data_IF_744637725096
#
_entry.id   IF_744637725096
#
_cell.length_a   1.000
_cell.length_b   1.000
_cell.length_c   1.000
_cell.angle_alpha   90.00
_cell.angle_beta   90.00
_cell.angle_gamma   90.00
#
_symmetry.space_group_name_H-M   'P 1'
#
loop_
_entity.id
_entity.type
_entity.pdbx_description
1 polymer ?
#
# COMPACT_ATOMS: atom_id res chain seq x y z
N UNK A 1 6.54 7.29 -19.52
CA UNK A 1 6.92 7.30 -21.18
C UNK A 1 7.03 6.02 -21.33
N UNK A 2 6.67 5.55 -23.09
CA UNK A 2 7.20 4.85 -24.00
C UNK A 2 8.36 4.34 -24.40
N UNK A 3 8.93 3.59 -24.62
CA UNK A 3 10.21 3.09 -24.80
C UNK A 3 10.41 3.25 -26.23
N UNK A 4 11.23 4.16 -26.54
CA UNK A 4 11.49 4.52 -27.55
C UNK A 4 13.22 4.22 -27.57
N UNK A 5 13.91 3.90 -29.14
CA UNK A 5 15.19 3.58 -29.35
C UNK A 5 15.68 4.52 -29.89
N UNK A 6 14.73 5.50 -30.78
CA UNK A 6 15.51 7.19 -30.85
C UNK A 6 14.14 7.66 -31.52
N UNK A 7 13.92 9.10 -31.36
CA UNK A 7 13.39 10.10 -31.80
C UNK A 7 12.61 10.34 -30.70
N UNK A 8 11.55 11.87 -30.73
CA UNK A 8 10.48 12.35 -29.51
C UNK A 8 9.23 11.51 -30.16
N UNK A 9 8.02 11.56 -29.10
CA UNK A 9 6.52 11.84 -29.57
C UNK A 9 6.41 12.77 -29.98
N UNK A 10 6.63 13.62 -29.41
CA UNK A 10 6.43 15.18 -29.86
C UNK A 10 6.69 15.08 -31.35
N UNK A 11 6.74 14.77 -32.07
CA UNK A 11 7.76 14.98 -33.38
C UNK A 11 6.49 14.24 -34.83
N UNK A 12 5.55 13.70 -33.88
CA UNK A 12 4.44 12.94 -34.21
C UNK A 12 3.19 13.95 -34.53
N UNK A 13 3.14 15.04 -33.98
CA UNK A 13 1.59 15.44 -34.16
C UNK A 13 1.73 16.65 -35.22
N UNK A 14 2.81 16.70 -36.11
CA UNK A 14 2.65 17.44 -37.09
C UNK A 14 1.84 16.96 -38.23
N UNK A 15 1.52 15.86 -38.60
CA UNK A 15 0.83 14.69 -39.49
C UNK A 15 -0.37 14.60 -39.88
N UNK A 16 -1.60 15.57 -39.53
CA UNK A 16 -2.85 15.24 -40.28
C UNK A 16 -3.90 15.01 -39.14
N UNK A 17 -4.54 15.36 -38.76
CA UNK A 17 -6.07 15.43 -38.24
C UNK A 17 -6.73 16.35 -38.79
N UNK A 18 -7.48 15.70 -39.60
CA UNK A 18 -8.36 16.22 -40.41
C UNK A 18 -9.54 16.18 -40.14
N UNK A 19 -9.88 16.58 -38.97
CA UNK A 19 -11.36 16.76 -38.53
C UNK A 19 -11.70 18.17 -39.26
N UNK A 20 -12.69 17.65 -40.18
CA UNK A 20 -13.77 18.65 -40.47
C UNK A 20 -14.23 19.12 -39.72
N UNK A 21 -14.39 20.49 -38.70
CA UNK A 21 -15.09 21.60 -38.28
C UNK A 21 -14.97 22.16 -38.03
N UNK A 22 -15.43 23.33 -38.90
CA UNK A 22 -15.18 24.86 -37.95
C UNK A 22 -13.98 26.31 -38.12
N UNK A 23 -15.15 26.89 -39.16
CA UNK A 23 -15.07 28.36 -39.35
C UNK A 23 -13.51 29.29 -38.75
N UNK A 24 -13.05 29.34 -39.99
CA UNK A 24 -11.74 30.36 -40.06
C UNK A 24 -12.37 31.38 -40.82
N UNK A 25 -12.24 32.70 -39.53
CA UNK A 25 -12.99 33.71 -39.32
C UNK A 25 -11.40 34.74 -39.89
N UNK A 26 -11.44 35.28 -40.86
CA UNK A 26 -10.10 35.94 -41.50
C UNK A 26 -9.61 37.05 -40.96
N UNK A 27 -8.46 36.88 -40.61
CA UNK A 27 -7.63 38.28 -40.69
C UNK A 27 -6.29 38.02 -41.24
N UNK A 28 -5.91 39.01 -42.34
CA UNK A 28 -4.63 38.52 -42.82
C UNK A 28 -3.70 39.34 -41.98
N UNK A 29 -2.52 39.24 -41.97
CA UNK A 29 -0.87 39.69 -42.22
C UNK A 29 0.11 38.63 -42.05
N UNK A 30 1.04 39.12 -42.77
CA UNK A 30 2.35 39.00 -42.91
C UNK A 30 3.06 37.49 -42.87
N UNK A 31 3.95 37.05 -44.28
CA UNK A 31 5.56 36.99 -43.85
C UNK A 31 5.93 35.35 -44.02
N UNK A 32 6.07 34.57 -45.30
CA UNK A 32 7.04 34.25 -46.05
C UNK A 32 7.19 32.52 -44.79
N UNK A 33 6.63 31.32 -45.04
CA UNK A 33 7.18 30.77 -45.28
C UNK A 33 5.87 29.46 -45.53
N UNK A 34 5.73 29.05 -46.79
CA UNK A 34 4.44 27.99 -47.27
C UNK A 34 4.95 26.21 -47.02
N UNK A 35 5.16 26.30 -45.67
CA UNK A 35 5.33 24.81 -45.26
C UNK A 35 3.90 24.28 -44.62
N UNK A 36 2.67 23.98 -45.37
CA UNK A 36 1.83 23.04 -44.99
C UNK A 36 2.41 21.76 -44.81
N UNK A 37 1.83 21.26 -43.65
CA UNK A 37 2.34 19.57 -43.66
C UNK A 37 2.36 18.79 -45.02
N UNK A 38 3.47 19.11 -45.59
CA UNK A 38 3.81 17.84 -46.91
C UNK A 38 3.65 16.60 -46.57
N UNK A 39 2.92 15.50 -46.79
CA UNK A 39 2.67 14.27 -46.73
C UNK A 39 4.27 13.63 -46.70
N UNK A 40 4.73 13.86 -47.33
CA UNK A 40 6.39 13.68 -47.50
C UNK A 40 6.88 13.80 -45.85
N UNK A 41 7.14 15.10 -45.20
CA UNK A 41 7.58 15.38 -44.02
C UNK A 41 6.77 14.53 -43.03
N UNK A 42 5.42 14.08 -42.87
CA UNK A 42 4.78 13.35 -42.26
C UNK A 42 5.66 11.57 -42.06
N UNK A 43 5.78 11.50 -43.35
CA UNK A 43 6.54 10.41 -42.94
C UNK A 43 7.66 10.13 -43.29
N UNK A 44 8.63 11.39 -43.02
CA UNK A 44 10.10 11.49 -42.58
C UNK A 44 10.11 11.53 -40.82
N UNK A 45 9.13 12.26 -40.25
CA UNK A 45 8.60 12.63 -38.95
C UNK A 45 8.30 11.20 -38.67
N UNK A 46 7.38 10.41 -38.78
CA UNK A 46 7.56 9.15 -38.24
C UNK A 46 8.30 8.18 -38.65
N UNK A 47 9.29 8.13 -39.56
CA UNK A 47 10.52 6.87 -39.76
C UNK A 47 11.59 7.15 -38.71
N UNK A 48 11.39 8.67 -37.92
CA UNK A 48 12.41 9.05 -37.09
C UNK A 48 12.30 8.60 -35.54
N UNK A 49 10.60 7.92 -35.39
CA UNK A 49 10.47 7.73 -34.17
C UNK A 49 10.53 5.84 -34.19
N UNK A 50 11.44 5.29 -33.29
CA UNK A 50 11.29 4.24 -33.26
C UNK A 50 10.74 3.40 -32.44
N UNK A 51 10.24 2.64 -31.79
CA UNK A 51 9.40 1.60 -30.89
C UNK A 51 10.78 0.65 -30.27
N UNK A 52 11.03 0.43 -29.11
CA UNK A 52 11.77 -0.09 -28.42
C UNK A 52 11.06 -1.57 -28.05
N UNK A 53 11.13 -2.14 -28.73
CA UNK A 53 10.38 -3.85 -28.72
C UNK A 53 11.99 -4.54 -28.46
N UNK A 54 12.74 -4.21 -27.74
CA UNK A 54 13.72 -5.07 -26.76
C UNK A 54 13.19 -5.94 -25.57
N UNK A 55 12.13 -5.22 -25.03
CA UNK A 55 11.11 -6.13 -23.97
C UNK A 55 10.15 -6.96 -24.06
N UNK A 56 10.19 -7.11 -25.43
CA UNK A 56 8.83 -8.09 -26.06
C UNK A 56 9.39 -9.44 -26.27
N UNK A 57 8.31 -10.66 -25.94
CA UNK A 57 8.89 -11.68 -26.18
C UNK A 57 8.99 -12.37 -27.33
N UNK A 58 10.58 -13.13 -28.12
CA UNK A 58 10.48 -13.49 -29.65
C UNK A 58 9.54 -13.59 -30.13
N UNK A 59 8.16 -14.52 -29.45
CA UNK A 59 7.22 -14.92 -30.23
C UNK A 59 6.19 -13.68 -30.24
N UNK A 60 6.19 -12.96 -30.33
CA UNK A 60 5.49 -11.35 -30.05
C UNK A 60 6.29 -11.16 -31.32
N UNK A 61 7.28 -10.79 -31.32
CA UNK A 61 8.13 -10.28 -32.56
C UNK A 61 7.86 -10.87 -33.77
N UNK A 62 7.87 -12.34 -33.83
CA UNK A 62 8.11 -12.89 -34.60
C UNK A 62 6.32 -13.74 -35.33
N UNK A 63 5.21 -12.62 -35.13
CA UNK A 63 3.86 -13.38 -35.55
C UNK A 63 3.90 -12.66 -36.72
N UNK A 64 4.07 -13.26 -37.72
CA UNK A 64 3.50 -12.72 -39.01
C UNK A 64 2.33 -13.01 -39.77
N UNK A 65 1.42 -13.83 -39.39
CA UNK A 65 -0.02 -13.68 -39.90
C UNK A 65 -1.21 -12.94 -38.56
N UNK A 66 -1.50 -12.03 -39.57
CA UNK A 66 -2.44 -10.68 -39.79
C UNK A 66 -3.53 -11.17 -38.81
N UNK A 67 -3.97 -12.66 -38.85
CA UNK A 67 -5.33 -13.24 -37.66
C UNK A 67 -4.49 -13.47 -36.47
N UNK A 68 -3.69 -14.02 -36.55
CA UNK A 68 -2.75 -14.13 -35.58
C UNK A 68 -2.65 -13.06 -34.48
N UNK A 69 -1.95 -11.89 -35.21
CA UNK A 69 -1.72 -10.51 -34.63
C UNK A 69 -3.00 -9.81 -33.98
N UNK A 70 -4.07 -9.83 -34.30
CA UNK A 70 -5.38 -9.14 -34.28
C UNK A 70 -6.15 -10.07 -33.57
N UNK A 71 -5.93 -11.68 -32.93
CA UNK A 71 -6.06 -12.29 -32.01
C UNK A 71 -5.12 -11.90 -30.67
N UNK A 72 -3.98 -12.20 -30.85
CA UNK A 72 -3.26 -11.14 -29.45
C UNK A 72 -3.57 -10.04 -29.09
N UNK A 73 -3.62 -8.88 -30.43
CA UNK A 73 -4.53 -7.83 -29.29
C UNK A 73 -5.58 -7.96 -28.68
N UNK A 74 -6.86 -8.67 -29.19
CA UNK A 74 -7.78 -9.15 -28.56
C UNK A 74 -7.87 -9.10 -27.18
N UNK A 75 -7.03 -10.37 -27.36
CA UNK A 75 -6.03 -11.16 -25.65
C UNK A 75 -5.44 -10.16 -24.77
N UNK A 76 -4.86 -8.77 -25.48
CA UNK A 76 -3.85 -8.01 -24.22
C UNK A 76 -5.20 -7.05 -24.37
N UNK A 77 -5.98 -6.42 -24.87
CA UNK A 77 -7.01 -5.77 -24.57
C UNK A 77 -7.69 -6.30 -23.67
N UNK A 78 -8.68 -7.23 -23.68
CA UNK A 78 -9.17 -8.16 -22.79
C UNK A 78 -8.38 -8.52 -21.33
N UNK A 79 -6.96 -8.97 -21.26
CA UNK A 79 -6.15 -8.47 -19.95
C UNK A 79 -6.47 -7.10 -19.42
N UNK A 80 -6.19 -6.00 -20.12
CA UNK A 80 -6.06 -4.61 -19.77
C UNK A 80 -6.97 -4.17 -19.46
N UNK A 81 -8.24 -4.64 -19.88
CA UNK A 81 -9.81 -4.14 -19.63
C UNK A 81 -9.79 -4.85 -17.95
N UNK A 82 -9.97 -6.43 -17.39
CA UNK A 82 -9.79 -7.10 -16.43
C UNK A 82 -8.69 -6.52 -15.40
N UNK A 83 -7.32 -6.31 -15.15
CA UNK A 83 -6.62 -5.14 -14.75
C UNK A 83 -7.36 -4.21 -14.26
N UNK A 84 -8.05 -2.77 -15.09
CA UNK A 84 -8.65 -2.35 -15.19
C UNK A 84 -9.32 -2.51 -14.12
N UNK A 85 -10.26 -3.29 -14.32
CA UNK A 85 -11.67 -3.35 -13.37
C UNK A 85 -11.00 -3.97 -11.66
N UNK A 86 -9.71 -4.80 -11.84
CA UNK A 86 -9.29 -5.06 -10.59
C UNK A 86 -8.92 -3.84 -9.80
N UNK A 87 -8.33 -2.98 -10.37
CA UNK A 87 -7.71 -1.55 -10.00
C UNK A 87 -9.00 -0.76 -9.67
N UNK A 88 -10.15 -0.74 -10.29
CA UNK A 88 -11.37 -0.07 -9.79
C UNK A 88 -12.20 -0.87 -8.78
N UNK A 89 -11.68 -2.03 -8.73
CA UNK A 89 -12.42 -2.39 -7.33
C UNK A 89 -11.41 -1.94 -6.10
N UNK A 90 -10.61 -2.28 -6.23
CA UNK A 90 -9.58 -1.42 -5.13
C UNK A 90 -9.42 -0.20 -4.88
N UNK A 91 -10.62 0.62 -5.37
CA UNK A 91 -10.71 1.84 -5.08
C UNK A 91 -9.94 2.91 -3.85
N UNK A 92 -10.78 1.80 -2.78
CA UNK A 92 -10.25 2.12 -1.27
C UNK A 92 -9.08 1.54 -0.92
N UNK A 93 -7.74 1.91 -1.07
CA UNK A 93 -6.75 1.85 -0.05
C UNK A 93 -7.24 1.75 1.41
N UNK A 94 -7.27 1.46 2.21
CA UNK A 94 -7.76 0.74 3.49
C UNK A 94 -6.51 1.70 4.35
N UNK A 95 -6.78 2.88 4.38
CA UNK A 95 -6.10 4.00 5.11
C UNK A 95 -5.92 4.11 5.94
N UNK A 96 -7.43 3.82 6.83
CA UNK A 96 -7.37 3.84 8.18
C UNK A 96 -7.13 2.11 8.90
N UNK A 97 -6.59 1.10 7.95
CA UNK A 97 -5.48 0.16 8.32
C UNK A 97 -4.56 0.56 9.13
N UNK A 98 -3.91 1.50 9.21
CA UNK A 98 -2.48 1.72 9.44
C UNK A 98 -3.07 2.44 10.65
N UNK A 99 -3.69 2.83 10.57
CA UNK A 99 -3.74 3.85 11.98
C UNK A 99 -4.58 2.87 12.83
N UNK A 100 -5.57 2.19 12.92
CA UNK A 100 -6.06 1.20 13.47
C UNK A 100 -5.31 0.22 14.09
N UNK A 101 -4.12 -0.17 13.28
CA UNK A 101 -2.91 -1.18 13.52
C UNK A 101 -2.14 -0.45 14.56
N UNK A 102 -1.64 0.88 14.63
CA UNK A 102 -1.23 1.78 15.60
C UNK A 102 -2.02 1.48 16.88
N UNK A 103 -3.14 2.19 16.86
CA UNK A 103 -4.24 1.95 18.16
C UNK A 103 -4.47 0.68 18.78
N UNK A 104 -4.44 -0.26 18.12
CA UNK A 104 -4.71 -1.62 18.34
C UNK A 104 -3.22 -2.04 19.59
N UNK A 105 -2.05 -1.54 18.54
CA UNK A 105 -0.70 -1.76 19.03
C UNK A 105 -0.40 -0.76 20.77
N UNK A 106 -1.12 -0.04 20.60
CA UNK A 106 -0.91 1.00 21.82
C UNK A 106 -1.60 0.46 22.77
N UNK A 107 -2.90 0.31 22.60
CA UNK A 107 -3.90 -0.23 23.34
C UNK A 107 -3.40 -2.02 24.18
N UNK A 108 -2.81 -2.60 23.15
CA UNK A 108 -2.02 -3.69 23.71
C UNK A 108 -0.77 -3.57 24.43
N UNK A 109 -0.08 -2.36 24.39
CA UNK A 109 1.01 -2.02 25.59
C UNK A 109 0.54 -1.31 26.53
N UNK A 110 -0.33 -0.90 26.58
CA UNK A 110 -0.91 0.07 27.50
C UNK A 110 -1.75 -1.60 28.69
N UNK A 111 -2.41 -2.07 27.85
CA UNK A 111 -3.12 -3.77 28.78
C UNK A 111 -1.57 -4.47 29.15
N UNK A 112 -0.60 -4.70 29.37
CA UNK A 112 0.47 -5.09 29.20
C UNK A 112 0.71 -4.74 30.31
N UNK A 113 1.21 -3.33 30.15
CA UNK A 113 1.66 -2.70 31.54
C UNK A 113 0.72 -2.64 32.57
N UNK A 114 -0.42 -2.78 32.30
CA UNK A 114 -1.55 -2.50 33.61
C UNK A 114 -1.98 -3.95 34.14
N UNK A 115 -1.92 -4.85 33.29
CA UNK A 115 -1.59 -6.02 34.03
C UNK A 115 -0.37 -6.67 34.82
N UNK A 116 0.96 -6.63 34.06
CA UNK A 116 2.04 -6.29 34.92
C UNK A 116 2.01 -5.52 36.29
N UNK A 117 1.57 -4.10 36.16
CA UNK A 117 1.65 -3.51 37.39
C UNK A 117 0.38 -4.23 38.45
N UNK A 118 -0.46 -4.58 38.15
CA UNK A 118 -1.75 -5.21 38.68
C UNK A 118 -0.88 -6.99 39.56
N UNK A 119 -0.23 -7.85 38.59
CA UNK A 119 -0.09 -8.79 39.17
C UNK A 119 1.79 -8.05 40.77
N UNK A 120 2.01 -7.38 40.26
CA UNK A 120 2.95 -6.91 41.11
C UNK A 120 2.77 -6.69 41.99
N UNK A 121 1.64 -5.61 42.36
CA UNK A 121 0.79 -5.29 43.38
C UNK A 121 0.03 -6.49 44.17
N UNK A 122 -0.62 -7.07 43.09
CA UNK A 122 -1.17 -8.70 43.97
C UNK A 122 -0.38 -9.05 44.40
N UNK A 123 0.97 -9.50 44.02
CA UNK A 123 1.69 -10.08 45.13
C UNK A 123 2.20 -9.49 45.73
N UNK A 124 2.78 -7.89 46.12
CA UNK A 124 2.99 -7.09 47.28
C UNK A 124 1.46 -7.18 48.40
N UNK A 125 0.75 -7.12 47.79
CA UNK A 125 -0.25 -7.14 48.83
C UNK A 125 -0.38 -8.69 49.48
N UNK A 126 -0.43 -9.81 48.68
CA UNK A 126 -0.16 -10.94 49.13
C UNK A 126 1.02 -11.53 50.56
N UNK A 127 2.15 -11.07 49.95
CA UNK A 127 3.22 -10.84 50.91
C UNK A 127 3.05 -10.11 52.31
N UNK A 128 2.58 -8.92 52.30
CA UNK A 128 2.29 -8.01 53.39
C UNK A 128 1.22 -8.65 54.24
N UNK A 129 0.21 -9.25 53.52
CA UNK A 129 -1.25 -10.51 54.12
C UNK A 129 -0.85 -11.06 54.70
N UNK A 130 0.46 -12.63 54.33
CA UNK A 130 1.02 -13.42 54.98
C UNK A 130 1.97 -13.20 56.23
N UNK A 131 2.57 -12.03 56.02
CA UNK A 131 3.70 -11.25 56.88
C UNK A 131 2.79 -11.27 58.30
N UNK A 132 1.64 -10.10 58.24
CA UNK A 132 0.74 -9.70 59.23
C UNK A 132 0.11 -10.97 59.84
N UNK A 133 -0.06 -12.29 58.79
CA UNK A 133 -0.93 -13.41 59.49
C UNK A 133 0.08 -14.01 60.32
N UNK A 134 1.62 -14.49 60.09
CA UNK A 134 2.73 -14.72 60.56
C UNK A 134 2.92 -14.18 61.74
N UNK A 135 2.68 -12.78 61.72
CA UNK A 135 3.18 -12.63 63.37
C UNK A 135 1.61 -12.40 64.21
N UNK A 136 0.71 -12.31 63.77
CA UNK A 136 -0.92 -12.72 64.36
C UNK A 136 -0.72 -13.60 65.01
N UNK A 137 -0.03 -14.64 64.25
CA UNK A 137 -0.05 -16.59 64.65
C UNK A 137 1.20 -16.85 65.79
N UNK A 138 2.33 -15.78 65.82
CA UNK A 138 3.53 -15.81 66.39
C UNK A 138 2.87 -15.34 68.17
N UNK A 139 2.37 -14.37 68.02
CA UNK A 139 2.00 -13.29 69.09
C UNK A 139 0.56 -14.44 69.45
N UNK A 140 -0.12 -15.08 69.50
CA UNK A 140 -1.17 -15.70 69.69
C UNK A 140 -0.86 -17.25 70.13
N UNK A 141 0.17 -17.98 69.56
CA UNK A 141 1.07 -18.98 69.79
C UNK A 141 1.73 -18.73 71.66
N UNK A 142 2.54 -17.44 71.12
CA UNK A 142 3.71 -17.52 72.73
C UNK A 142 2.56 -16.93 73.44
N UNK A 143 1.34 -16.43 73.31
CA UNK A 143 0.51 -16.25 74.41
C UNK A 143 -0.13 -17.22 75.05
N UNK A 144 -0.66 -18.24 73.98
CA UNK A 144 -1.30 -19.38 74.12
C UNK A 144 -0.29 -20.26 75.18
N UNK A 145 1.14 -20.33 74.50
CA UNK A 145 1.54 -21.89 75.24
C UNK A 145 1.72 -21.05 77.09
N UNK A 146 2.11 -19.86 77.42
CA UNK A 146 2.39 -19.28 78.33
C UNK A 146 1.25 -19.86 79.51
N UNK A 147 -0.14 -19.52 78.87
CA UNK A 147 -1.20 -19.52 79.73
C UNK A 147 -1.65 -20.95 79.76
N UNK A 148 -1.44 -21.76 78.68
CA UNK A 148 -1.18 -23.77 79.05
C UNK A 148 -0.31 -24.15 79.88
N UNK A 149 0.50 -23.92 80.04
CA UNK A 149 1.71 -24.36 81.05
C UNK A 149 1.69 -23.85 82.21
N UNK A 150 1.11 -22.85 82.34
CA UNK A 150 -0.03 -22.11 83.68
C UNK A 150 -0.75 -22.69 84.04
N UNK A 151 -1.75 -23.22 83.56
CA UNK A 151 -3.28 -23.97 83.49
C UNK A 151 -2.94 -24.98 84.23
N UNK A 152 -2.01 -25.84 83.37
CA UNK A 152 -2.09 -27.28 84.03
C UNK A 152 -1.38 -27.32 85.45
N UNK A 153 -0.88 -26.11 86.47
CA UNK A 153 -0.03 -26.11 87.82
C UNK A 153 -1.22 -25.67 88.74
N UNK A 154 -2.44 -25.37 88.18
CA UNK A 154 -3.44 -24.78 88.94
C UNK A 154 -4.83 -26.00 89.01
N UNK A 155 -4.81 -26.60 88.40
CA UNK A 155 -5.28 -28.15 88.12
C UNK A 155 -4.87 -29.10 88.67
#
# INVERSE_FOLDING_TARGET
ELPLVSGDLNDIAAGGTNNNDGETNGNADDEDDDDGPSTQRSYENDSNVKPDYSILKNSLKNMNDSDAIKKKEGEMQTEINSKREVLRKIQAPNMRAIDKLEDVKDRLKETDSEVNNLRLDSKKAKMAFEEIKRNRLREFNLCFENVAQRVDSIY
#
